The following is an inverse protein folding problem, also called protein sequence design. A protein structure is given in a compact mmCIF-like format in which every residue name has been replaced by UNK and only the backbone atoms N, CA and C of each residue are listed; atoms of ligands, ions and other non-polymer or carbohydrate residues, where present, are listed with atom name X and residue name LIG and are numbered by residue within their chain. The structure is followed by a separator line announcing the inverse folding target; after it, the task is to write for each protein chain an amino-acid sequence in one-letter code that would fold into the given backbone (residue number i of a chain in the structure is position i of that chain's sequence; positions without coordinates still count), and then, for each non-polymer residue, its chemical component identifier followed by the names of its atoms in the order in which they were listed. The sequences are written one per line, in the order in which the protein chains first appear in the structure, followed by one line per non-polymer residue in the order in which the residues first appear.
data_IF_627591243385
#
_entry.id   IF_627591243385
#
_cell.length_a   1.000
_cell.length_b   1.000
_cell.length_c   1.000
_cell.angle_alpha   90.00
_cell.angle_beta   90.00
_cell.angle_gamma   90.00
#
_symmetry.space_group_name_H-M   'P 1'
#
loop_
_entity.id
_entity.type
_entity.pdbx_description
1 polymer ?
#
# COMPACT_ATOMS: atom_id res chain seq x y z
N UNK A 1 4.10 -39.96 13.23
CA UNK A 1 3.35 -39.47 11.55
C UNK A 1 2.87 -37.72 12.14
N UNK A 2 1.61 -38.09 12.74
CA UNK A 2 0.73 -36.87 13.00
C UNK A 2 1.48 -36.10 13.60
N UNK A 3 2.35 -35.51 14.52
CA UNK A 3 2.93 -34.70 14.57
C UNK A 3 3.81 -33.99 13.82
N UNK A 4 4.66 -34.85 12.88
CA UNK A 4 5.46 -34.26 11.73
C UNK A 4 4.45 -33.51 10.90
N UNK A 5 3.53 -33.82 10.54
CA UNK A 5 2.47 -33.15 10.07
C UNK A 5 1.76 -31.77 10.74
N UNK A 6 1.62 -31.55 11.82
CA UNK A 6 1.02 -30.98 12.75
C UNK A 6 2.78 -29.44 12.78
N UNK A 7 3.46 -30.10 12.98
CA UNK A 7 4.59 -29.41 12.52
C UNK A 7 4.84 -28.83 11.60
N UNK A 8 4.72 -29.04 10.58
CA UNK A 8 4.76 -28.68 8.90
C UNK A 8 4.05 -27.80 8.72
N UNK A 9 2.48 -27.93 9.48
CA UNK A 9 1.54 -27.10 9.00
C UNK A 9 1.59 -26.01 9.74
N UNK A 10 1.83 -26.33 10.55
CA UNK A 10 2.03 -25.16 11.70
C UNK A 10 3.50 -23.91 11.11
N UNK A 11 4.62 -24.45 10.57
CA UNK A 11 6.18 -23.68 10.06
C UNK A 11 5.25 -23.18 8.55
N UNK A 12 4.39 -23.92 7.65
CA UNK A 12 4.13 -23.58 6.40
C UNK A 12 2.45 -22.13 7.18
N UNK A 13 2.40 -22.45 8.01
CA UNK A 13 1.08 -21.50 8.25
C UNK A 13 1.86 -20.03 9.06
N UNK A 14 3.23 -20.08 9.54
CA UNK A 14 4.34 -18.90 9.85
C UNK A 14 4.88 -18.43 8.76
N UNK A 15 5.11 -19.46 7.73
CA UNK A 15 5.66 -19.16 6.74
C UNK A 15 4.79 -17.76 5.71
N UNK A 16 3.08 -18.48 5.62
CA UNK A 16 2.37 -17.98 4.80
C UNK A 16 2.05 -16.12 4.88
N UNK A 17 2.15 -16.39 6.52
CA UNK A 17 1.28 -15.55 7.53
C UNK A 17 2.87 -14.35 7.10
N UNK A 18 4.18 -14.42 7.54
CA UNK A 18 5.43 -13.58 7.09
C UNK A 18 5.19 -13.28 5.66
N UNK A 19 5.43 -13.92 4.57
CA UNK A 19 5.18 -13.23 3.48
C UNK A 19 4.55 -12.37 2.73
N UNK A 20 3.68 -12.84 3.43
CA UNK A 20 1.99 -11.75 3.07
C UNK A 20 2.53 -10.40 4.16
N UNK A 21 3.07 -10.61 5.34
CA UNK A 21 3.59 -8.97 5.92
C UNK A 21 4.34 -8.33 5.09
N UNK A 22 5.64 -8.96 4.90
CA UNK A 22 6.79 -8.85 4.03
C UNK A 22 6.64 -8.31 3.03
N UNK A 23 5.35 -8.75 1.95
CA UNK A 23 4.85 -8.17 0.53
C UNK A 23 3.84 -6.86 1.09
N UNK A 24 3.30 -6.83 1.90
CA UNK A 24 2.33 -5.70 2.60
C UNK A 24 4.06 -4.18 2.83
N UNK A 25 4.40 -4.65 4.01
CA UNK A 25 6.05 -3.67 4.31
C UNK A 25 6.88 -3.30 2.89
N UNK A 26 6.77 -3.76 1.95
CA UNK A 26 7.25 -3.88 0.76
C UNK A 26 6.90 -2.64 -0.31
N UNK A 27 5.50 -3.11 -0.22
CA UNK A 27 4.36 -1.99 -0.99
C UNK A 27 3.95 -0.62 0.12
N UNK A 28 4.54 -0.78 1.10
CA UNK A 28 4.29 0.19 1.94
C UNK A 28 5.86 0.60 2.06
N UNK A 29 5.70 0.98 0.65
CA UNK A 29 6.93 2.26 0.41
C UNK A 29 6.34 3.51 1.01
N UNK A 30 6.49 4.30 1.91
CA UNK A 30 5.98 5.11 2.16
C UNK A 30 6.68 6.30 1.18
N UNK A 31 8.17 6.42 0.60
CA UNK A 31 8.54 7.26 -0.09
C UNK A 31 7.54 7.40 -1.70
N UNK A 32 6.52 6.29 -1.78
CA UNK A 32 5.92 6.22 -3.34
C UNK A 32 4.57 6.38 -2.59
N UNK A 33 4.15 6.74 -1.51
CA UNK A 33 2.74 6.98 -0.92
C UNK A 33 2.93 9.16 -0.29
N UNK A 34 3.73 9.09 -0.32
CA UNK A 34 3.59 10.55 0.34
C UNK A 34 3.48 11.74 -0.38
N UNK A 35 3.39 11.47 -1.29
CA UNK A 35 3.03 12.73 -2.84
C UNK A 35 2.18 12.06 -4.35
N UNK A 36 1.22 11.27 -3.40
CA UNK A 36 0.47 10.87 -4.39
C UNK A 36 0.05 12.20 -5.55
N UNK A 37 0.52 12.48 -6.38
CA UNK A 37 0.37 13.11 -7.57
C UNK A 37 -0.83 12.70 -8.70
N UNK A 38 -1.89 13.36 -8.88
CA UNK A 38 -3.38 13.19 -9.82
C UNK A 38 -3.49 14.38 -10.34
N UNK A 39 -5.30 14.31 -11.33
CA UNK A 39 -6.06 15.08 -11.32
C UNK A 39 -6.70 15.09 -11.05
N UNK A 40 -7.55 16.34 -10.88
CA UNK A 40 -9.27 16.01 -10.41
C UNK A 40 -9.74 17.22 -11.48
N UNK A 41 -10.17 17.11 -12.49
CA UNK A 41 -10.40 17.79 -13.57
C UNK A 41 -9.42 18.57 -14.35
N UNK A 42 -9.65 20.05 -14.36
CA UNK A 42 -8.66 20.96 -14.42
C UNK A 42 -7.07 21.25 -13.35
N UNK A 43 -7.51 20.71 -12.40
CA UNK A 43 -6.43 21.16 -11.13
C UNK A 43 -6.03 19.87 -11.64
N UNK A 44 -4.08 19.98 -10.99
CA UNK A 44 -3.37 19.17 -10.89
C UNK A 44 -3.69 19.02 -8.85
N UNK A 45 -3.29 17.67 -8.10
CA UNK A 45 -3.77 17.05 -6.98
C UNK A 45 -2.43 16.66 -6.16
N UNK A 46 -1.87 16.91 -5.26
CA UNK A 46 -1.05 16.03 -4.42
C UNK A 46 -2.36 16.18 -3.21
N UNK A 47 -2.14 14.62 -2.72
CA UNK A 47 -2.78 13.93 -1.20
C UNK A 47 -4.50 14.35 -1.69
N UNK A 48 -4.54 14.27 -2.64
CA UNK A 48 -6.11 14.99 -3.11
C UNK A 48 -6.44 16.69 -2.89
N UNK A 49 -5.42 16.75 -2.07
CA UNK A 49 -5.54 18.83 -2.77
C UNK A 49 -5.05 19.22 -4.03
N UNK A 50 -6.53 19.93 -5.05
CA UNK A 50 -6.17 20.52 -5.56
C UNK A 50 -4.91 21.79 -5.86
N UNK A 51 -4.44 21.76 -6.87
CA UNK A 51 -3.27 22.58 -6.86
C UNK A 51 -3.50 23.97 -7.78
N UNK A 52 -3.55 25.06 -7.63
CA UNK A 52 -3.65 26.19 -8.59
C UNK A 52 -5.50 26.81 -8.40
N UNK A 53 -5.99 28.01 -9.23
CA UNK A 53 -7.12 28.68 -9.50
C UNK A 53 -7.52 28.38 -10.72
N UNK A 54 -8.71 28.30 -11.35
CA UNK A 54 -9.12 28.54 -12.38
C UNK A 54 -9.68 30.31 -12.15
N UNK A 55 -9.33 30.66 -13.32
CA UNK A 55 -9.67 32.49 -14.05
C UNK A 55 -11.19 32.58 -13.55
N UNK A 56 -11.78 32.01 -13.31
CA UNK A 56 -13.26 31.95 -13.22
C UNK A 56 -13.87 32.17 -11.89
N UNK A 57 -12.83 31.99 -10.78
CA UNK A 57 -13.19 31.63 -9.82
C UNK A 57 -12.97 32.98 -8.84
N UNK A 58 -13.49 34.09 -9.15
CA UNK A 58 -13.41 35.45 -8.02
C UNK A 58 -13.82 35.60 -7.44
#
# INVERSE_FOLDING_TARGET
LQTFQNERDSVNLKYDHDARQLEKLQRTNVYNDTFCIGHDGHFGTINGFRLGRLPNQV
#
